data_IF_026708545679
#
_entry.id   IF_026708545679
#
_cell.length_a   1.000
_cell.length_b   1.000
_cell.length_c   1.000
_cell.angle_alpha   90.00
_cell.angle_beta   90.00
_cell.angle_gamma   90.00
#
_symmetry.space_group_name_H-M   'P 1'
#
loop_
_entity.id
_entity.type
_entity.pdbx_description
1 polymer ?
#
# COMPACT_ATOMS: atom_id res chain seq x y z
N UNK A 1 0.21 -0.58 -11.57
CA UNK A 1 -0.32 0.50 -10.91
C UNK A 1 -0.39 1.67 -11.19
N UNK A 2 -0.60 2.53 -10.46
CA UNK A 2 -0.60 3.98 -10.77
C UNK A 2 1.24 4.57 -10.19
N UNK A 3 1.83 5.68 -10.15
CA UNK A 3 2.70 6.51 -9.63
C UNK A 3 1.94 8.07 -9.30
N UNK A 4 2.17 8.37 -8.43
CA UNK A 4 1.71 10.05 -8.15
C UNK A 4 2.80 10.56 -7.48
N UNK A 5 2.56 11.46 -7.15
CA UNK A 5 3.04 12.77 -6.23
C UNK A 5 2.52 13.87 -5.74
N UNK A 6 2.43 14.17 -4.30
CA UNK A 6 1.87 14.79 -3.78
C UNK A 6 2.91 16.11 -2.55
N UNK A 7 3.07 17.48 -2.94
CA UNK A 7 3.70 18.11 -1.81
C UNK A 7 2.46 18.01 -0.67
N UNK A 8 3.19 17.88 0.57
CA UNK A 8 2.31 17.90 1.93
C UNK A 8 2.88 18.12 2.94
N UNK A 9 2.72 19.01 4.19
CA UNK A 9 3.12 19.65 4.79
C UNK A 9 3.19 19.07 6.33
N UNK A 10 4.62 18.48 6.75
CA UNK A 10 4.54 17.64 8.09
C UNK A 10 5.25 18.32 9.53
N UNK A 11 4.59 18.52 10.51
CA UNK A 11 5.35 19.77 11.17
C UNK A 11 5.76 20.88 10.53
N UNK A 12 5.37 21.47 10.03
CA UNK A 12 5.52 22.73 9.09
C UNK A 12 6.49 22.86 8.06
N UNK A 13 7.23 21.71 7.73
CA UNK A 13 8.07 21.20 6.95
C UNK A 13 7.61 20.84 6.07
N UNK A 14 7.64 21.19 4.47
CA UNK A 14 7.15 20.73 2.48
C UNK A 14 7.90 19.25 2.97
N UNK A 15 6.98 18.15 2.52
CA UNK A 15 7.86 16.94 1.92
C UNK A 15 7.17 16.68 0.73
N UNK A 16 7.95 16.16 -0.57
CA UNK A 16 6.90 15.71 -1.55
C UNK A 16 7.02 13.72 -1.13
N UNK A 17 5.47 13.68 -0.92
CA UNK A 17 5.38 12.25 -0.92
C UNK A 17 4.99 11.25 -2.48
N UNK A 18 6.06 10.41 -2.53
CA UNK A 18 5.46 9.93 -3.56
C UNK A 18 5.28 8.33 -3.67
N UNK A 19 3.54 8.38 -4.22
CA UNK A 19 2.72 7.14 -3.81
C UNK A 19 2.90 6.42 -4.80
N UNK A 20 3.70 4.90 -4.88
CA UNK A 20 3.34 3.75 -5.76
C UNK A 20 2.23 2.56 -5.59
N UNK A 21 1.15 3.02 -6.57
CA UNK A 21 0.07 1.59 -6.26
C UNK A 21 0.71 0.61 -7.16
N UNK A 22 0.80 -0.63 -5.94
CA UNK A 22 1.19 -1.88 -6.97
C UNK A 22 -0.06 -2.82 -6.96
N UNK A 23 -0.41 -2.78 -8.62
CA UNK A 23 -1.79 -3.84 -8.57
C UNK A 23 -1.56 -5.42 -8.54
N UNK A 24 -0.41 -6.02 -7.48
CA UNK A 24 -0.24 -7.49 -7.30
C UNK A 24 0.65 -7.69 -5.99
N UNK A 25 1.79 -8.69 -6.22
CA UNK A 25 2.68 -9.13 -4.93
C UNK A 25 3.37 -7.96 -4.96
N UNK A 26 4.31 -7.78 -3.89
CA UNK A 26 5.30 -6.81 -3.78
C UNK A 26 6.49 -7.86 -4.14
N UNK A 27 7.58 -6.85 -5.39
CA UNK A 27 8.67 -7.28 -5.70
C UNK A 27 10.10 -6.85 -4.99
N UNK A 28 10.98 -7.88 -5.65
CA UNK A 28 12.39 -6.85 -4.43
C UNK A 28 12.40 -5.31 -4.83
N UNK A 29 12.35 -4.98 -6.00
CA UNK A 29 12.32 -3.48 -6.40
C UNK A 29 11.81 -2.87 -5.81
N UNK A 30 10.34 -2.96 -5.44
CA UNK A 30 9.29 -2.32 -4.17
C UNK A 30 9.31 -2.47 -2.83
N UNK A 31 10.09 -3.44 -2.30
CA UNK A 31 10.42 -3.24 -1.03
C UNK A 31 11.61 -2.85 -0.74
N UNK A 32 12.94 -2.52 -2.16
CA UNK A 32 13.84 -1.83 -1.26
C UNK A 32 13.70 -0.13 -1.69
N UNK A 33 12.15 -0.09 -2.44
CA UNK A 33 12.18 1.62 -2.70
C UNK A 33 11.34 1.82 -1.25
N UNK A 34 10.35 1.31 -0.75
CA UNK A 34 9.10 1.97 0.22
C UNK A 34 9.93 2.26 1.54
N UNK A 35 9.70 3.52 1.85
CA UNK A 35 10.03 3.62 3.37
C UNK A 35 8.51 3.47 4.79
N UNK A 36 7.55 3.40 3.74
CA UNK A 36 6.34 2.59 4.49
C UNK A 36 5.56 1.90 3.58
N UNK A 37 4.59 1.20 4.05
CA UNK A 37 3.54 0.33 3.29
C UNK A 37 2.19 0.61 4.20
N UNK A 38 1.54 1.09 2.63
CA UNK A 38 0.04 0.77 3.30
C UNK A 38 -1.04 -0.20 2.44
N UNK A 39 -1.50 -1.29 3.50
CA UNK A 39 -2.50 -2.19 3.22
C UNK A 39 -3.31 -2.39 3.18
N UNK A 40 -3.89 -2.28 2.00
CA UNK A 40 -5.81 -2.01 1.62
C UNK A 40 -6.39 -3.28 1.21
N UNK A 41 -7.34 -3.50 2.24
CA UNK A 41 -8.21 -4.50 2.13
C UNK A 41 -10.10 -4.24 1.85
N UNK A 42 -10.94 -4.96 1.48
CA UNK A 42 -12.22 -4.74 1.70
C UNK A 42 -12.92 -5.74 2.92
N UNK A 43 -14.01 -4.73 4.01
CA UNK A 43 -14.40 -5.33 4.61
C UNK A 43 -15.23 -6.31 4.30
N UNK A 44 -15.76 -6.22 3.03
CA UNK A 44 -16.83 -7.16 2.31
C UNK A 44 -15.95 -8.32 1.77
N UNK A 45 -14.81 -8.44 1.58
CA UNK A 45 -14.31 -9.45 0.50
C UNK A 45 -12.81 -10.39 1.91
N UNK A 46 -13.56 -11.51 1.80
CA UNK A 46 -12.07 -12.14 2.77
C UNK A 46 -11.51 -12.66 2.17
N UNK A 47 -11.01 -12.70 0.85
CA UNK A 47 -10.21 -13.04 -0.15
C UNK A 47 -8.90 -11.89 -0.19
N UNK A 48 -9.73 -10.27 -0.15
CA UNK A 48 -8.82 -9.58 0.14
C UNK A 48 -8.24 -9.19 0.83
N UNK A 49 -8.36 -9.84 2.45
CA UNK A 49 -7.75 -9.43 3.61
C UNK A 49 -6.47 -10.79 3.65
N UNK A 50 -7.06 -12.23 2.87
CA UNK A 50 -5.95 -12.99 2.93
C UNK A 50 -5.13 -12.69 2.04
N UNK A 51 -5.02 -11.78 0.96
CA UNK A 51 -4.23 -11.35 -0.12
C UNK A 51 -3.47 -10.55 0.59
N UNK A 52 -3.34 -9.82 1.30
CA UNK A 52 -2.80 -8.52 2.23
C UNK A 52 -1.85 -9.38 2.88
N UNK A 53 -2.37 -10.17 4.01
CA UNK A 53 -1.57 -11.55 5.01
C UNK A 53 -0.40 -11.85 4.04
N UNK A 54 -0.81 -12.14 2.70
CA UNK A 54 0.10 -12.88 2.02
C UNK A 54 1.38 -11.93 1.27
N UNK A 55 0.92 -10.78 1.20
CA UNK A 55 1.78 -9.93 1.05
C UNK A 55 2.68 -9.09 1.41
N UNK A 56 1.97 -8.65 2.78
CA UNK A 56 2.86 -8.82 4.12
C UNK A 56 4.24 -9.96 4.41
N UNK A 57 3.54 -11.46 3.78
CA UNK A 57 4.45 -12.37 4.72
C UNK A 57 5.60 -12.45 3.14
N UNK A 58 5.23 -11.52 1.69
CA UNK A 58 6.37 -11.65 0.82
C UNK A 58 7.41 -10.71 1.32
N UNK A 59 6.80 -9.03 1.35
CA UNK A 59 7.66 -8.47 2.17
C UNK A 59 8.58 -8.47 3.19
N UNK A 60 8.37 -9.55 4.24
CA UNK A 60 8.91 -9.63 5.14
C UNK A 60 10.22 -10.79 4.39
N UNK A 61 10.14 -11.81 3.41
CA UNK A 61 11.01 -12.11 2.87
C UNK A 61 12.44 -10.94 1.95
N UNK A 62 11.86 -9.68 2.06
CA UNK A 62 12.76 -9.06 1.09
C UNK A 62 13.26 -7.56 2.55
N UNK A 63 12.81 -7.91 3.40
CA UNK A 63 12.94 -6.73 4.47
C UNK A 63 12.45 -7.15 5.70
N UNK A 64 13.13 -6.63 6.59
CA UNK A 64 13.00 -6.26 7.85
C UNK A 64 11.97 -5.21 8.28
N UNK A 65 10.46 -6.05 8.32
CA UNK A 65 9.43 -5.11 8.45
C UNK A 65 9.13 -4.63 10.07
N UNK A 66 10.44 -4.72 11.04
CA UNK A 66 10.29 -4.25 12.16
C UNK A 66 10.91 -2.37 11.71
N UNK A 67 11.64 -2.10 10.47
CA UNK A 67 11.98 -1.17 10.21
C UNK A 67 11.20 -0.21 9.25
N UNK A 68 9.83 -0.78 8.73
CA UNK A 68 9.50 0.24 7.42
C UNK A 68 7.97 0.25 8.40
N UNK A 69 7.75 1.56 8.55
CA UNK A 69 5.83 1.76 9.37
C UNK A 69 5.01 1.47 8.45
N UNK A 70 3.56 1.09 9.03
CA UNK A 70 2.92 0.20 8.33
C UNK A 70 1.61 0.47 8.69
N UNK A 71 0.97 0.59 8.02
CA UNK A 71 -1.07 1.24 7.94
C UNK A 71 -1.60 0.08 7.57
N UNK A 72 -2.54 -0.86 7.93
CA UNK A 72 -3.97 -1.53 7.58
C UNK A 72 -4.91 -0.99 7.40
N UNK A 73 -5.58 -0.46 6.11
CA UNK A 73 -6.93 0.00 6.10
C UNK A 73 -7.95 -1.57 5.69
N UNK A 74 -9.31 -1.49 6.48
CA UNK A 74 -10.42 -1.96 5.63
C UNK A 74 -11.10 -0.86 5.01
N UNK A 75 -11.46 -1.32 3.92
CA UNK A 75 -12.47 -0.24 3.13
C UNK A 75 -13.81 -0.47 3.27
N UNK A 76 -14.71 0.08 4.09
CA UNK A 76 -16.08 -0.22 3.53
C UNK A 76 -16.45 0.51 2.26
N UNK A 77 -17.19 -0.71 1.64
CA UNK A 77 -17.62 -0.44 -0.01
C UNK A 77 -18.48 1.11 -0.41
N UNK A 78 -17.55 1.74 -1.41
CA UNK A 78 -17.95 2.84 -2.12
C UNK A 78 -17.74 2.57 -3.32
N UNK A 79 -18.50 2.12 -4.17
CA UNK A 79 -19.62 2.16 -5.07
C UNK A 79 -20.28 1.25 -5.78
N UNK A 80 -21.39 1.49 -6.38
CA UNK A 80 -22.32 0.83 -7.47
C UNK A 80 -21.90 0.15 -8.25
N UNK A 81 -20.63 0.87 -9.30
CA UNK A 81 -20.41 0.39 -10.32
C UNK A 81 -19.45 -0.97 -9.81
N UNK A 82 -19.10 -1.67 -11.25
CA UNK A 82 -18.52 -3.11 -11.34
C UNK A 82 -16.70 -2.73 -11.35
N UNK A 83 -16.14 -3.02 -10.11
CA UNK A 83 -14.94 -2.60 -10.05
C UNK A 83 -14.06 -3.92 -10.48
N UNK A 84 -13.28 -3.41 -11.23
CA UNK A 84 -12.46 -4.63 -11.94
C UNK A 84 -11.66 -5.15 -10.09
N UNK A 85 -11.22 -6.74 -10.35
CA UNK A 85 -11.12 -7.67 -9.80
C UNK A 85 -9.69 -7.17 -8.74
N UNK A 86 -9.23 -5.64 -9.42
CA UNK A 86 -7.88 -5.61 -8.61
C UNK A 86 -8.07 -4.27 -7.37
N UNK A 87 -7.90 -5.00 -6.13
CA UNK A 87 -7.70 -4.04 -5.05
C UNK A 87 -6.53 -3.43 -5.06
N UNK A 88 -6.58 -1.70 -5.76
CA UNK A 88 -5.24 -1.17 -5.39
C UNK A 88 -4.49 -1.16 -4.14
N UNK A 89 -3.33 -1.12 -4.31
CA UNK A 89 -2.42 -1.33 -2.48
C UNK A 89 -2.09 0.03 -2.76
N UNK A 90 -3.05 1.15 -2.33
CA UNK A 90 -2.48 2.53 -2.15
C UNK A 90 -1.32 2.58 -1.35
N UNK A 91 -0.02 3.13 -1.96
CA UNK A 91 1.27 2.90 -1.56
C UNK A 91 1.78 4.18 -1.61
N UNK A 92 2.12 4.07 0.22
CA UNK A 92 2.91 5.79 0.31
C UNK A 92 4.42 5.68 0.41
N UNK A 93 4.97 6.44 -0.04
CA UNK A 93 6.68 6.33 0.25
C UNK A 93 7.27 7.48 -0.17
N UNK A 94 8.38 8.10 0.74
CA UNK A 94 9.36 8.64 0.78
C UNK A 94 9.34 10.23 1.29
N UNK A 95 9.40 10.69 2.22
CA UNK A 95 9.47 12.24 2.37
C UNK A 95 10.71 13.22 1.49
#
# INVERSE_FOLDING_TARGET
GGRFKKEIVVDGQSYLLLIRDEGGPPELQFAAWVDAVVFVFSLEDEISFQTVYNYYLRLCSYRNTAEVPMVLVGTQGESRAPAPSHIPLALAGAL
#
